data_IF_280995361940
#
_entry.id   IF_280995361940
#
_cell.length_a   1.000
_cell.length_b   1.000
_cell.length_c   1.000
_cell.angle_alpha   90.00
_cell.angle_beta   90.00
_cell.angle_gamma   90.00
#
_symmetry.space_group_name_H-M   'P 1'
#
loop_
_entity.id
_entity.type
_entity.pdbx_description
1 polymer ?
#
# COMPACT_ATOMS: atom_id res chain seq x y z
N UNK A 1 -11.55 17.87 1.86
CA UNK A 1 -12.43 16.88 1.65
C UNK A 1 -11.00 15.53 1.59
N UNK A 2 -10.65 14.29 2.33
CA UNK A 2 -9.87 13.70 2.00
C UNK A 2 -9.51 12.99 1.28
N UNK A 3 -9.12 12.00 0.21
CA UNK A 3 -8.79 10.53 -0.70
C UNK A 3 -10.15 9.95 -0.51
N UNK A 4 -9.34 9.63 1.51
CA UNK A 4 -10.44 8.76 1.91
C UNK A 4 -12.05 8.52 2.19
N UNK A 5 -12.29 10.06 1.90
CA UNK A 5 -13.99 10.56 1.93
C UNK A 5 -14.17 10.71 0.46
N UNK A 6 -13.08 10.54 -0.71
CA UNK A 6 -13.53 10.53 -2.01
C UNK A 6 -14.03 9.57 -2.41
N UNK A 7 -13.22 8.38 -2.06
CA UNK A 7 -13.56 6.60 -2.34
C UNK A 7 -14.77 6.36 -1.55
N UNK A 8 -15.19 7.18 -0.81
CA UNK A 8 -16.57 6.78 0.04
C UNK A 8 -16.16 5.55 1.44
N UNK A 9 -15.48 6.52 1.76
CA UNK A 9 -14.85 5.85 3.40
C UNK A 9 -14.63 4.54 3.26
N UNK A 10 -14.67 3.97 4.89
CA UNK A 10 -14.41 2.30 5.55
C UNK A 10 -15.00 1.69 4.85
N UNK A 11 -16.14 1.01 4.07
CA UNK A 11 -16.64 0.26 3.64
C UNK A 11 -15.52 0.15 1.94
N UNK A 12 -15.42 1.29 1.21
CA UNK A 12 -14.78 0.63 0.15
C UNK A 12 -13.08 0.52 0.40
N UNK A 13 -13.23 1.20 1.34
CA UNK A 13 -11.33 0.66 1.63
C UNK A 13 -11.02 -0.16 2.56
N UNK A 14 -12.01 -1.03 2.99
CA UNK A 14 -12.14 -2.68 3.27
C UNK A 14 -11.96 -3.29 2.41
N UNK A 15 -12.94 -3.14 1.29
CA UNK A 15 -13.12 -3.66 0.31
C UNK A 15 -12.18 -3.70 -0.55
N UNK A 16 -11.15 -2.64 -0.75
CA UNK A 16 -10.15 -2.54 -1.51
C UNK A 16 -9.03 -3.47 -0.71
N UNK A 17 -8.43 -3.60 0.14
CA UNK A 17 -7.79 -4.29 0.89
C UNK A 17 -7.55 -5.65 0.86
N UNK A 18 -8.97 -6.36 1.17
CA UNK A 18 -9.22 -7.82 0.30
C UNK A 18 -8.93 -7.69 -0.99
N UNK A 19 -9.57 -7.42 -2.10
CA UNK A 19 -8.68 -7.25 -3.42
C UNK A 19 -7.48 -7.29 -3.69
N UNK A 20 -6.54 -6.12 -2.92
CA UNK A 20 -5.42 -5.74 -3.32
C UNK A 20 -4.39 -6.93 -2.66
N UNK A 21 -4.79 -7.87 -1.50
CA UNK A 21 -3.77 -9.09 -0.72
C UNK A 21 -4.48 -9.88 -1.91
N UNK A 22 -5.81 -9.96 -1.85
CA UNK A 22 -5.73 -11.61 -3.26
C UNK A 22 -4.91 -11.52 -3.90
N UNK A 23 -4.41 -10.03 -4.63
CA UNK A 23 -3.87 -9.95 -6.05
C UNK A 23 -2.04 -10.00 -5.80
N UNK A 24 -1.98 -9.56 -4.67
CA UNK A 24 -0.57 -9.85 -4.09
C UNK A 24 -0.35 -11.04 -4.02
N UNK A 25 -1.39 -12.35 -3.09
CA UNK A 25 -1.04 -13.79 -2.65
C UNK A 25 -1.53 -14.21 -4.10
N UNK A 26 -1.95 -14.24 -5.23
CA UNK A 26 -2.12 -14.43 -6.79
C UNK A 26 -0.96 -14.58 -7.41
N UNK A 27 0.08 -13.21 -7.20
CA UNK A 27 0.92 -13.07 -7.84
C UNK A 27 2.46 -13.55 -7.61
N UNK A 28 2.98 -14.65 -7.86
CA UNK A 28 4.27 -15.58 -7.76
C UNK A 28 5.96 -14.87 -7.21
N UNK A 29 5.68 -13.44 -7.98
CA UNK A 29 6.81 -12.50 -7.65
C UNK A 29 6.72 -12.40 -6.28
N UNK A 30 5.36 -12.39 -5.44
CA UNK A 30 5.00 -11.32 -4.31
C UNK A 30 4.99 -12.06 -3.49
N UNK A 31 4.28 -13.30 -3.32
CA UNK A 31 3.72 -13.85 -2.85
C UNK A 31 4.12 -15.04 -1.80
N UNK A 32 5.58 -14.87 -2.49
CA UNK A 32 6.75 -16.01 -1.04
C UNK A 32 6.90 -14.95 -0.45
N UNK A 33 6.70 -13.69 -0.29
CA UNK A 33 7.13 -12.57 1.33
C UNK A 33 6.33 -12.89 1.86
N UNK A 34 4.72 -13.85 2.02
CA UNK A 34 4.09 -13.90 3.06
C UNK A 34 3.60 -15.37 3.22
N UNK A 35 4.66 -16.42 2.69
CA UNK A 35 4.55 -17.77 2.93
C UNK A 35 4.40 -18.10 4.57
N UNK A 36 5.18 -17.20 5.58
CA UNK A 36 5.21 -17.58 7.04
C UNK A 36 4.57 -16.26 7.85
N UNK A 37 3.67 -15.75 7.31
CA UNK A 37 2.80 -14.55 7.43
C UNK A 37 1.34 -14.81 7.75
N UNK A 38 1.19 -14.67 9.08
CA UNK A 38 -0.50 -13.98 9.05
C UNK A 38 -1.12 -12.99 8.85
N UNK A 39 -1.71 -13.45 7.23
CA UNK A 39 -2.14 -12.24 6.27
C UNK A 39 -3.23 -11.58 6.94
N UNK A 40 -4.10 -12.36 7.68
CA UNK A 40 -5.41 -11.41 8.14
C UNK A 40 -4.80 -10.33 9.43
N UNK A 41 -3.67 -10.61 10.26
CA UNK A 41 -3.15 -9.69 10.71
C UNK A 41 -2.86 -8.34 9.88
N UNK A 42 -1.79 -9.06 8.70
CA UNK A 42 -1.52 -7.70 7.48
C UNK A 42 -2.68 -6.95 6.79
N UNK A 43 -3.47 -7.41 6.75
CA UNK A 43 -4.82 -7.14 5.85
C UNK A 43 -5.09 -5.99 6.95
N UNK A 44 -5.59 -6.11 8.70
CA UNK A 44 -5.66 -4.91 9.35
C UNK A 44 -4.54 -3.79 9.21
N UNK A 45 -3.17 -4.20 9.43
CA UNK A 45 -2.04 -3.12 9.37
C UNK A 45 -2.57 -2.05 7.87
N UNK A 46 -2.57 -3.03 6.82
CA UNK A 46 -2.65 -2.25 5.49
C UNK A 46 -3.95 -1.80 5.58
N UNK A 47 -4.98 -1.88 6.71
CA UNK A 47 -6.40 -0.99 6.47
C UNK A 47 -5.76 0.21 6.36
N UNK A 48 -5.21 0.27 7.95
CA UNK A 48 -4.44 1.43 8.64
C UNK A 48 -4.08 2.32 8.26
N UNK A 49 -2.82 1.54 7.50
CA UNK A 49 -2.04 2.74 6.61
C UNK A 49 -2.56 3.39 4.92
N UNK A 50 -3.38 2.64 4.33
CA UNK A 50 -4.18 2.80 3.59
C UNK A 50 -5.38 4.27 3.67
N UNK A 51 -5.68 4.26 5.32
CA UNK A 51 -6.54 5.03 6.02
C UNK A 51 -5.42 6.35 5.96
N UNK A 52 -4.48 5.97 6.74
CA UNK A 52 -3.56 7.33 6.76
C UNK A 52 -3.34 7.83 5.48
N UNK A 53 -2.77 6.93 4.37
CA UNK A 53 -2.12 7.46 3.38
C UNK A 53 -2.84 8.64 2.36
N UNK A 54 -4.32 7.72 2.55
CA UNK A 54 -5.37 8.82 1.64
C UNK A 54 -6.02 9.53 2.36
N UNK A 55 -4.97 10.44 3.52
CA UNK A 55 -4.93 11.75 4.09
C UNK A 55 -6.26 11.11 5.12
N UNK A 56 -6.72 10.31 5.86
CA UNK A 56 -7.28 10.27 6.88
C UNK A 56 -6.88 10.87 8.05
N UNK A 57 -7.52 11.09 9.65
CA UNK A 57 -6.93 11.63 10.58
C UNK A 57 -6.30 10.49 11.23
N UNK A 58 -5.84 9.51 10.81
CA UNK A 58 -5.04 8.40 11.93
C UNK A 58 -3.61 8.70 11.76
N UNK A 59 -2.71 8.58 12.83
CA UNK A 59 -1.67 8.64 13.02
C UNK A 59 -1.45 7.07 12.71
N UNK A 60 -0.17 6.96 11.76
CA UNK A 60 0.01 5.60 11.48
C UNK A 60 1.50 4.94 12.64
N UNK A 61 1.04 4.39 13.73
CA UNK A 61 1.46 3.72 14.31
C UNK A 61 2.13 2.54 14.36
N UNK A 62 2.40 1.96 13.14
CA UNK A 62 3.21 0.99 13.09
C UNK A 62 4.59 0.96 13.19
N UNK A 63 5.00 -0.50 12.59
CA UNK A 63 6.74 0.15 12.51
C UNK A 63 7.06 0.89 11.53
N UNK A 64 8.04 1.72 11.86
CA UNK A 64 8.34 2.64 10.38
C UNK A 64 8.10 1.51 8.97
N UNK A 65 8.00 1.54 8.16
CA UNK A 65 8.06 0.92 6.88
C UNK A 65 9.12 -0.04 6.41
N UNK A 66 10.45 0.65 6.54
CA UNK A 66 11.62 0.75 6.60
C UNK A 66 12.32 -0.54 6.94
N UNK A 67 11.93 -0.59 8.88
CA UNK A 67 12.13 -1.84 9.48
C UNK A 67 11.26 -2.76 9.53
N UNK A 68 10.15 -2.42 8.94
CA UNK A 68 9.14 -3.40 8.33
C UNK A 68 9.75 -4.29 7.13
N UNK A 69 10.20 -3.62 6.10
CA UNK A 69 10.81 -4.30 4.98
C UNK A 69 12.27 -4.51 4.83
N UNK A 70 13.15 -4.36 6.30
CA UNK A 70 14.57 -4.48 5.86
C UNK A 70 15.16 -5.75 5.40
N UNK A 71 14.38 -6.97 6.16
CA UNK A 71 15.35 -8.11 5.81
C UNK A 71 14.32 -8.88 4.68
N UNK A 72 13.81 -8.14 3.61
CA UNK A 72 12.52 -8.80 2.94
C UNK A 72 13.51 -8.32 1.16
N UNK A 73 15.08 -7.96 0.69
CA UNK A 73 15.70 -7.95 -0.05
C UNK A 73 14.77 -7.39 -1.14
N UNK A 74 13.96 -6.89 -1.38
CA UNK A 74 12.80 -5.86 -1.89
C UNK A 74 13.54 -5.12 -3.27
N UNK A 75 13.50 -4.98 -4.59
CA UNK A 75 13.98 -4.48 -5.60
C UNK A 75 12.34 -3.53 -6.22
N UNK A 76 12.91 -3.17 -7.09
CA UNK A 76 12.18 -1.60 -7.43
C UNK A 76 10.51 -2.74 -8.74
N UNK A 77 11.19 -3.63 -8.81
CA UNK A 77 10.43 -4.79 -9.67
C UNK A 77 9.66 -4.78 -8.95
N UNK A 78 9.66 -5.75 -7.16
CA UNK A 78 8.54 -5.68 -5.98
C UNK A 78 7.93 -5.01 -5.76
N UNK A 79 8.37 -3.69 -5.98
CA UNK A 79 7.71 -1.88 -5.37
C UNK A 79 6.60 -2.08 -6.47
N UNK A 80 6.86 -2.01 -7.90
CA UNK A 80 6.38 -1.09 -9.19
C UNK A 80 5.02 -2.39 -8.64
N UNK A 81 5.39 -3.73 -8.80
CA UNK A 81 3.95 -4.65 -8.67
C UNK A 81 2.85 -4.87 -7.34
N UNK A 82 3.53 -4.26 -6.38
CA UNK A 82 2.48 -3.61 -5.41
C UNK A 82 1.59 -2.65 -5.49
N UNK A 83 2.45 -1.58 -6.53
CA UNK A 83 1.63 -0.37 -7.17
C UNK A 83 0.83 -0.54 -8.26
N UNK A 84 0.81 -1.18 -8.55
CA UNK A 84 -0.02 -2.31 -9.93
C UNK A 84 -1.14 -2.43 -9.41
N UNK A 85 -0.95 -3.38 -8.74
CA UNK A 85 -2.28 -4.32 -7.98
C UNK A 85 -2.77 -2.97 -6.94
N UNK A 86 -2.47 -1.77 -6.80
CA UNK A 86 -3.11 -0.93 -6.40
C UNK A 86 -3.58 -0.68 -6.64
N UNK A 87 -3.46 0.14 -7.76
CA UNK A 87 -3.83 0.86 -9.22
C UNK A 87 -5.05 0.01 -9.70
N UNK A 88 -4.54 -1.15 -10.02
CA UNK A 88 -5.76 -1.82 -10.41
C UNK A 88 -7.06 -2.37 -9.26
N UNK A 89 -6.99 -2.46 -7.81
CA UNK A 89 -7.86 -2.98 -7.11
C UNK A 89 -8.44 -1.09 -7.15
N UNK A 90 -7.58 0.10 -7.03
CA UNK A 90 -8.91 1.21 -7.16
C UNK A 90 -9.66 1.29 -8.24
N UNK A 91 -9.02 1.05 -9.18
CA UNK A 91 -9.99 0.93 -11.00
C UNK A 91 -11.19 0.43 -10.70
N UNK A 92 -10.67 -0.94 -9.77
CA UNK A 92 -11.67 -2.18 -10.34
C UNK A 92 -13.24 -1.31 -9.17
N UNK A 93 -12.83 -0.38 -8.08
CA UNK A 93 -13.95 0.26 -7.51
C UNK A 93 -13.81 1.28 -7.87
N UNK A 94 -14.16 1.94 -9.10
CA UNK A 94 -14.61 2.98 -9.75
C UNK A 94 -13.52 4.30 -9.16
N UNK A 95 -12.93 3.74 -8.56
CA UNK A 95 -12.50 5.42 -8.29
C UNK A 95 -11.50 5.93 -9.70
N UNK A 96 -11.88 7.57 -9.11
CA UNK A 96 -11.60 8.03 -10.36
C UNK A 96 -9.51 8.20 -10.92
N UNK A 97 -9.70 8.39 -12.12
CA UNK A 97 -7.74 8.21 -12.19
C UNK A 97 -7.02 9.33 -11.88
N UNK A 98 -7.28 10.40 -11.53
CA UNK A 98 -7.00 11.51 -11.04
C UNK A 98 -6.68 11.10 -9.72
N UNK A 99 -7.73 10.42 -9.19
CA UNK A 99 -7.48 10.09 -7.56
C UNK A 99 -6.36 9.02 -7.33
N UNK A 100 -6.62 8.38 -8.12
CA UNK A 100 -5.78 7.12 -8.15
C UNK A 100 -4.29 7.50 -8.57
N UNK A 101 -3.99 8.47 -9.63
CA UNK A 101 -2.68 9.28 -9.54
C UNK A 101 -2.22 9.89 -8.15
N UNK A 102 -2.90 10.45 -7.72
CA UNK A 102 -2.98 11.33 -6.34
C UNK A 102 -1.90 10.11 -5.46
N UNK A 103 -2.98 8.90 -5.33
CA UNK A 103 -2.76 8.24 -4.13
C UNK A 103 -1.87 7.01 -4.43
N UNK A 104 -0.68 6.88 -5.43
CA UNK A 104 0.18 6.62 -6.58
C UNK A 104 1.47 7.66 -6.17
N UNK A 105 1.19 8.94 -6.27
CA UNK A 105 2.04 9.56 -6.04
C UNK A 105 2.76 9.89 -4.07
N UNK A 106 1.65 9.38 -3.60
CA UNK A 106 1.92 9.20 -1.97
C UNK A 106 2.50 7.86 -2.07
N UNK A 107 2.04 7.08 -2.60
CA UNK A 107 2.95 5.56 -2.59
C UNK A 107 4.48 5.87 -2.92
N UNK A 108 4.36 6.49 -3.87
CA UNK A 108 5.68 6.40 -3.97
C UNK A 108 6.87 7.23 -3.21
N UNK A 109 6.19 8.03 -2.77
CA UNK A 109 6.77 8.93 -1.22
C UNK A 109 7.53 7.90 -0.63
N UNK A 110 7.23 6.48 -0.27
CA UNK A 110 7.70 5.69 0.87
C UNK A 110 8.52 4.47 0.14
N UNK A 111 8.88 4.49 -1.33
CA UNK A 111 9.81 3.75 -2.05
C UNK A 111 11.10 3.58 -1.38
N UNK A 112 12.00 4.36 -0.67
CA UNK A 112 13.01 4.67 -0.12
C UNK A 112 12.84 3.84 1.44
N UNK A 113 11.80 3.56 1.54
CA UNK A 113 11.82 3.17 3.21
C UNK A 113 11.12 1.55 2.81
N UNK A 114 10.68 1.39 1.67
CA UNK A 114 10.53 -0.48 1.52
C UNK A 114 11.56 -0.60 0.86
N UNK A 115 12.21 -0.23 0.04
CA UNK A 115 13.34 -0.72 -0.68
C UNK A 115 15.29 -0.35 0.25
N UNK A 116 14.55 0.18 1.31
CA UNK A 116 15.73 0.15 2.23
C UNK A 116 17.01 1.16 1.88
N UNK A 117 16.36 2.17 1.05
CA UNK A 117 17.61 3.01 0.48
C UNK A 117 17.95 4.29 1.11
N UNK A 118 18.81 4.65 1.25
CA UNK A 118 18.84 5.96 1.88
C UNK A 118 18.00 7.55 1.97
N UNK A 119 17.48 7.76 2.36
CA UNK A 119 16.54 9.11 1.97
C UNK A 119 17.32 10.17 1.21
N UNK A 120 16.60 10.32 -0.16
CA UNK A 120 17.21 11.52 -0.71
C UNK A 120 17.13 12.42 0.02
N UNK A 121 18.42 13.41 0.20
CA UNK A 121 18.22 14.75 0.66
C UNK A 121 17.41 15.65 -0.24
N UNK A 122 16.23 16.39 0.77
CA UNK A 122 15.47 17.23 0.24
C UNK A 122 16.47 18.36 -0.26
N UNK A 123 16.30 18.54 -1.59
CA UNK A 123 17.20 20.00 -2.41
C UNK A 123 16.07 21.04 -1.86
#
# INVERSE_FOLDING_TARGET
MSLYEAIGGKEPVNAAVEIFYKKILDDNSLSHFFDNMDVQKQKMKMRTFLYYALGGESTYSGRDLRSSHKDLNLTDEHFNKVAEHLQSTLAELSVSDSIIAEILAVVETTRNDVLNRPAVAAE
#
